data_IF_637554139265
#
_entry.id   IF_637554139265
#
_cell.length_a   1.000
_cell.length_b   1.000
_cell.length_c   1.000
_cell.angle_alpha   90.00
_cell.angle_beta   90.00
_cell.angle_gamma   90.00
#
_symmetry.space_group_name_H-M   'P 1'
#
loop_
_entity.id
_entity.type
_entity.pdbx_description
1 polymer ?
#
# COMPACT_ATOMS: atom_id res chain seq x y z
N UNK A 1 62.61 -13.85 -17.83
CA UNK A 1 61.96 -15.57 -17.98
C UNK A 1 63.38 -16.37 -18.62
N UNK A 2 63.95 -17.19 -18.61
CA UNK A 2 64.96 -17.19 -19.00
C UNK A 2 64.56 -18.83 -20.05
N UNK A 3 64.84 -18.86 -20.96
CA UNK A 3 63.64 -19.39 -22.55
C UNK A 3 64.94 -20.24 -22.86
N UNK A 4 66.35 -20.33 -22.70
CA UNK A 4 66.85 -21.40 -23.03
C UNK A 4 67.09 -22.51 -22.96
N UNK A 5 67.38 -23.46 -24.06
CA UNK A 5 67.08 -24.77 -24.25
C UNK A 5 67.50 -25.69 -23.20
N UNK A 6 68.36 -25.03 -22.57
CA UNK A 6 68.41 -25.96 -21.36
C UNK A 6 67.18 -25.68 -19.96
N UNK A 7 66.84 -24.83 -19.71
CA UNK A 7 65.55 -24.31 -19.04
C UNK A 7 64.14 -25.07 -19.58
N UNK A 8 64.38 -24.97 -20.73
CA UNK A 8 63.25 -25.81 -21.52
C UNK A 8 63.33 -27.07 -21.37
N UNK A 9 64.85 -28.00 -21.16
CA UNK A 9 64.39 -29.68 -20.92
C UNK A 9 64.24 -29.66 -20.22
N UNK A 10 64.41 -28.87 -19.00
CA UNK A 10 64.38 -29.05 -17.38
C UNK A 10 63.02 -29.22 -17.01
N UNK A 11 62.03 -27.98 -17.55
CA UNK A 11 60.76 -28.43 -17.23
C UNK A 11 60.43 -29.31 -18.02
N UNK A 12 60.65 -29.40 -19.37
CA UNK A 12 60.02 -30.85 -19.81
C UNK A 12 60.20 -32.16 -19.21
N UNK A 13 61.62 -32.25 -18.42
CA UNK A 13 61.78 -33.19 -17.82
C UNK A 13 60.85 -33.18 -16.71
N UNK A 14 60.57 -32.22 -16.05
CA UNK A 14 60.24 -31.74 -14.83
C UNK A 14 58.26 -32.37 -15.00
N UNK A 15 57.79 -31.72 -15.77
CA UNK A 15 56.44 -32.38 -16.46
C UNK A 15 56.48 -33.85 -16.99
N UNK A 16 57.53 -34.02 -17.28
CA UNK A 16 57.78 -36.00 -18.42
C UNK A 16 57.63 -36.97 -16.75
N UNK A 17 57.83 -36.48 -15.73
CA UNK A 17 58.65 -37.57 -14.83
C UNK A 17 56.90 -38.52 -14.39
N UNK A 18 57.09 -39.64 -14.32
CA UNK A 18 56.05 -40.48 -14.17
C UNK A 18 55.24 -40.25 -12.48
N UNK A 19 55.91 -39.40 -11.52
CA UNK A 19 55.43 -39.09 -10.50
C UNK A 19 54.68 -37.85 -10.64
N UNK A 20 55.38 -36.79 -11.52
CA UNK A 20 54.13 -35.28 -11.67
C UNK A 20 53.24 -35.98 -12.27
N UNK A 21 53.33 -36.69 -13.39
CA UNK A 21 52.04 -37.22 -14.84
C UNK A 21 50.82 -37.69 -13.64
N UNK A 22 51.36 -38.55 -12.57
CA UNK A 22 50.06 -39.23 -11.90
C UNK A 22 49.62 -38.20 -10.60
N UNK A 23 51.16 -37.25 -10.11
CA UNK A 23 49.72 -36.17 -9.06
C UNK A 23 49.52 -35.39 -9.90
N UNK A 24 49.50 -34.79 -11.08
CA UNK A 24 48.54 -33.89 -12.03
C UNK A 24 47.29 -34.94 -12.83
N UNK A 25 47.33 -36.11 -12.96
CA UNK A 25 46.09 -36.82 -12.90
C UNK A 25 45.02 -36.73 -11.74
N UNK A 26 45.68 -36.92 -10.78
CA UNK A 26 45.07 -37.17 -9.24
C UNK A 26 44.68 -35.77 -8.92
N UNK A 27 45.26 -34.64 -8.89
CA UNK A 27 44.65 -33.29 -9.11
C UNK A 27 43.49 -33.09 -10.07
N UNK A 28 43.11 -33.44 -10.87
CA UNK A 28 42.98 -33.40 -12.17
C UNK A 28 41.37 -34.37 -11.62
N UNK A 29 41.45 -35.21 -11.11
CA UNK A 29 40.16 -36.38 -10.93
C UNK A 29 39.96 -35.89 -9.87
N UNK A 30 40.49 -35.15 -8.30
CA UNK A 30 39.93 -34.54 -7.46
C UNK A 30 38.81 -33.01 -7.89
N UNK A 31 39.69 -32.43 -9.00
CA UNK A 31 38.88 -31.19 -9.22
C UNK A 31 37.59 -31.31 -10.02
N UNK A 32 37.49 -32.84 -11.04
CA UNK A 32 36.32 -32.92 -11.54
C UNK A 32 35.30 -33.47 -10.03
N UNK A 33 35.57 -33.89 -9.27
CA UNK A 33 34.83 -34.47 -7.87
C UNK A 33 34.37 -33.39 -7.79
N UNK A 34 35.12 -32.44 -6.96
CA UNK A 34 34.63 -31.48 -6.75
C UNK A 34 33.82 -30.37 -7.42
N UNK A 35 33.82 -30.22 -8.99
CA UNK A 35 32.71 -29.31 -9.59
C UNK A 35 32.15 -30.54 -9.53
N UNK A 36 31.53 -32.08 -9.71
CA UNK A 36 30.78 -32.51 -9.94
C UNK A 36 29.34 -32.45 -8.42
N UNK A 37 30.45 -32.27 -7.30
CA UNK A 37 30.00 -32.44 -5.96
C UNK A 37 29.07 -30.52 -6.07
N UNK A 38 30.05 -29.44 -6.64
CA UNK A 38 29.49 -28.13 -6.58
C UNK A 38 28.07 -28.27 -7.11
N UNK A 39 27.90 -29.09 -8.53
CA UNK A 39 27.11 -29.19 -9.19
C UNK A 39 25.86 -29.90 -8.56
N UNK A 40 25.87 -30.72 -7.89
CA UNK A 40 24.83 -31.60 -7.14
C UNK A 40 24.42 -30.95 -5.88
N UNK A 41 25.26 -30.44 -5.61
CA UNK A 41 25.12 -29.68 -4.32
C UNK A 41 24.27 -28.21 -4.93
N UNK A 42 24.50 -27.68 -5.89
CA UNK A 42 24.08 -26.59 -6.10
C UNK A 42 22.39 -27.14 -6.65
N UNK A 43 22.33 -28.09 -8.03
CA UNK A 43 20.92 -28.42 -8.14
C UNK A 43 19.96 -29.18 -6.83
N UNK A 44 20.74 -29.75 -5.79
CA UNK A 44 20.06 -30.00 -5.29
C UNK A 44 19.35 -28.63 -3.93
N UNK A 45 20.33 -27.67 -3.77
CA UNK A 45 20.02 -26.48 -3.27
C UNK A 45 18.57 -25.56 -3.98
N UNK A 46 18.80 -25.47 -5.27
CA UNK A 46 17.97 -25.25 -6.44
C UNK A 46 16.31 -26.07 -5.90
N UNK A 47 16.47 -27.42 -5.86
CA UNK A 47 15.25 -27.97 -5.86
C UNK A 47 14.60 -28.07 -4.47
N UNK A 48 15.09 -27.76 -3.61
CA UNK A 48 14.93 -27.45 -2.24
C UNK A 48 13.89 -25.99 -2.12
N UNK A 49 14.68 -25.51 -2.65
CA UNK A 49 14.36 -23.90 -2.68
C UNK A 49 12.96 -23.51 -3.65
N UNK A 50 12.64 -24.61 -4.73
CA UNK A 50 11.69 -24.59 -5.43
C UNK A 50 10.67 -25.48 -4.57
N UNK A 51 10.96 -26.32 -3.52
CA UNK A 51 9.93 -26.85 -3.13
C UNK A 51 9.62 -26.40 -1.77
N UNK A 52 10.11 -25.77 -1.46
CA UNK A 52 9.75 -24.81 0.21
C UNK A 52 9.00 -23.29 -0.43
N UNK A 53 9.60 -22.89 -1.70
CA UNK A 53 8.76 -21.71 -2.29
C UNK A 53 6.77 -22.56 -2.77
N UNK A 54 6.68 -23.98 -3.85
CA UNK A 54 6.00 -24.49 -3.45
C UNK A 54 5.06 -24.64 -2.18
N UNK A 55 5.89 -24.82 -1.32
CA UNK A 55 4.97 -24.63 -0.24
C UNK A 55 4.56 -23.95 0.75
N UNK A 56 5.23 -22.41 0.11
CA UNK A 56 4.63 -21.09 0.59
C UNK A 56 3.26 -20.41 -0.24
N UNK A 57 3.07 -21.06 -1.30
CA UNK A 57 2.68 -20.79 -2.03
C UNK A 57 0.84 -21.40 -2.30
N UNK A 58 1.12 -23.01 -1.68
CA UNK A 58 0.20 -23.89 -1.48
C UNK A 58 -0.22 -23.59 0.00
N UNK A 59 0.22 -22.22 0.45
CA UNK A 59 -0.63 -22.38 1.69
C UNK A 59 -1.15 -20.92 1.64
N UNK A 60 -0.52 -20.55 0.50
CA UNK A 60 -1.07 -18.87 0.33
C UNK A 60 -3.16 -19.16 0.03
N UNK A 61 -3.93 -18.03 1.10
CA UNK A 61 -5.21 -17.80 1.11
C UNK A 61 -5.81 -18.22 -0.81
N UNK A 62 -6.79 -19.13 -1.41
CA UNK A 62 -7.55 -19.41 -2.23
C UNK A 62 -7.90 -17.82 -3.18
N UNK A 63 -7.41 -16.92 -3.60
CA UNK A 63 -7.59 -15.60 -4.10
C UNK A 63 -8.96 -15.76 -4.72
N UNK A 64 -9.65 -16.71 -5.42
CA UNK A 64 -11.06 -17.02 -6.02
C UNK A 64 -12.09 -16.77 -5.10
N UNK A 65 -11.43 -17.14 -4.05
CA UNK A 65 -12.77 -16.90 -2.61
C UNK A 65 -12.70 -15.91 -1.54
N UNK A 66 -11.64 -15.04 -2.49
CA UNK A 66 -11.11 -13.81 -0.98
C UNK A 66 -11.86 -12.39 -1.72
N UNK A 67 -12.58 -12.00 -1.14
CA UNK A 67 -13.32 -10.14 -1.38
C UNK A 67 -12.30 -9.94 -0.93
N UNK A 68 -11.06 -8.68 -2.14
CA UNK A 68 -10.33 -8.04 -1.56
C UNK A 68 -10.34 -6.53 -1.56
N UNK A 69 -11.88 -6.20 -1.63
CA UNK A 69 -12.44 -4.92 -1.30
C UNK A 69 -12.42 -5.01 0.20
N UNK A 70 -12.32 -3.52 0.00
CA UNK A 70 -11.90 -3.11 1.62
C UNK A 70 -13.15 -3.46 2.74
N UNK A 71 -12.99 -3.29 3.72
CA UNK A 71 -13.94 -3.75 5.07
C UNK A 71 -13.98 -2.69 6.09
N UNK A 72 -15.23 -2.51 5.93
CA UNK A 72 -14.94 -1.42 7.32
C UNK A 72 -15.55 0.04 7.13
N UNK A 73 -16.38 0.14 6.67
CA UNK A 73 -16.82 1.53 6.38
C UNK A 73 -17.82 2.46 7.03
N UNK A 74 -17.37 3.58 7.21
CA UNK A 74 -17.95 4.29 7.63
C UNK A 74 -19.47 4.66 7.39
N UNK A 75 -20.32 4.72 8.02
CA UNK A 75 -22.04 5.15 7.85
C UNK A 75 -22.05 6.42 7.50
N UNK A 76 -22.92 7.29 6.67
CA UNK A 76 -23.16 8.76 6.66
C UNK A 76 -24.45 8.97 6.74
N UNK A 77 -24.95 9.79 7.49
CA UNK A 77 -25.80 10.10 8.14
C UNK A 77 -26.26 11.94 7.62
N UNK A 78 -27.56 11.57 6.15
CA UNK A 78 -27.73 12.80 5.66
C UNK A 78 -28.86 13.71 6.69
N UNK A 79 -28.72 14.83 6.47
CA UNK A 79 -30.56 15.28 6.72
C UNK A 79 -31.55 15.10 5.86
N UNK A 80 -32.19 15.82 6.07
CA UNK A 80 -33.61 16.38 4.89
C UNK A 80 -33.34 17.00 3.85
N UNK A 81 -32.47 17.87 3.86
CA UNK A 81 -32.09 18.51 2.63
C UNK A 81 -30.99 17.90 1.82
N UNK A 82 -30.38 16.87 2.54
CA UNK A 82 -29.88 15.52 1.79
C UNK A 82 -28.25 15.97 2.60
N UNK A 83 -27.86 17.05 3.42
CA UNK A 83 -26.46 17.44 3.62
C UNK A 83 -26.08 16.43 4.82
N UNK A 84 -24.53 15.89 4.90
CA UNK A 84 -24.00 15.27 6.12
C UNK A 84 -24.44 16.02 7.16
N UNK A 85 -24.73 15.30 7.83
CA UNK A 85 -24.76 15.55 9.52
C UNK A 85 -24.03 15.20 10.12
N UNK A 86 -23.54 13.77 10.46
CA UNK A 86 -22.89 12.61 11.23
C UNK A 86 -22.27 11.33 10.20
N UNK A 87 -21.06 11.06 10.59
CA UNK A 87 -20.12 10.32 10.48
C UNK A 87 -20.31 9.03 11.12
N UNK A 88 -20.85 7.77 11.42
CA UNK A 88 -20.73 6.83 11.97
C UNK A 88 -19.72 5.92 12.36
N UNK A 89 -18.44 5.98 12.55
CA UNK A 89 -17.05 5.10 12.58
C UNK A 89 -16.85 3.71 13.85
N UNK A 90 -17.16 3.07 13.33
CA UNK A 90 -16.26 1.63 13.84
C UNK A 90 -15.06 2.21 14.47
N UNK A 91 -14.20 1.06 15.31
CA UNK A 91 -13.22 0.92 15.24
C UNK A 91 -12.69 0.22 14.19
N UNK A 92 -11.42 1.14 13.39
CA UNK A 92 -11.10 0.44 12.26
C UNK A 92 -12.04 0.57 10.79
N UNK A 93 -13.07 1.20 10.74
CA UNK A 93 -13.65 1.65 10.34
C UNK A 93 -13.76 3.02 9.11
N UNK A 94 -13.26 3.60 9.59
CA UNK A 94 -12.66 5.03 9.06
C UNK A 94 -12.91 5.10 7.63
N UNK A 95 -13.53 4.26 6.89
CA UNK A 95 -13.65 4.66 5.52
C UNK A 95 -14.64 5.01 4.98
N UNK A 96 -14.67 6.11 3.82
CA UNK A 96 -15.94 6.10 2.93
C UNK A 96 -15.33 5.77 1.34
N UNK A 97 -16.18 4.82 0.86
CA UNK A 97 -16.06 4.06 -0.37
C UNK A 97 -16.61 5.30 -1.51
N UNK A 98 -15.32 5.32 -2.28
CA UNK A 98 -15.63 6.29 -3.69
C UNK A 98 -15.32 5.57 -5.19
N UNK A 99 -16.58 5.67 -6.09
CA UNK A 99 -15.66 4.91 -6.79
C UNK A 99 -14.66 5.52 -8.17
N UNK A 100 -13.86 4.86 -8.77
CA UNK A 100 -12.43 5.76 -9.59
C UNK A 100 -12.70 6.76 -10.34
N UNK A 101 -14.18 6.56 -10.67
CA UNK A 101 -14.62 7.96 -11.85
C UNK A 101 -14.80 9.60 -10.77
N UNK A 102 -14.78 9.10 -9.64
CA UNK A 102 -15.14 10.32 -8.51
C UNK A 102 -13.57 11.01 -7.86
N UNK A 103 -12.75 10.10 -7.82
CA UNK A 103 -10.93 10.45 -7.55
C UNK A 103 -10.99 11.52 -9.01
N UNK A 104 -10.33 12.13 -8.51
CA UNK A 104 -9.39 13.05 -9.40
C UNK A 104 -8.19 13.02 -10.26
N UNK A 105 -8.16 12.59 -11.36
CA UNK A 105 -7.06 11.86 -12.19
C UNK A 105 -5.68 12.45 -11.46
N UNK A 106 -5.22 13.72 -10.69
CA UNK A 106 -4.83 14.42 -10.31
C UNK A 106 -4.15 13.46 -9.33
N UNK A 107 -4.97 12.93 -8.22
CA UNK A 107 -5.22 12.09 -7.45
C UNK A 107 -4.68 10.44 -8.04
N UNK A 108 -5.46 10.59 -8.56
CA UNK A 108 -4.59 8.53 -8.76
C UNK A 108 -3.97 8.56 -9.53
N UNK A 109 -3.02 9.52 -10.22
CA UNK A 109 -1.74 9.83 -10.82
C UNK A 109 -0.32 10.31 -9.96
N UNK A 110 -0.53 10.51 -8.68
CA UNK A 110 0.00 11.17 -7.84
C UNK A 110 0.45 9.77 -6.96
N UNK A 111 -0.57 8.74 -6.49
CA UNK A 111 -0.50 7.48 -6.33
C UNK A 111 0.47 6.67 -7.36
N UNK A 112 -0.18 6.90 -8.24
CA UNK A 112 0.91 5.79 -9.41
C UNK A 112 2.36 6.08 -9.11
N UNK A 113 2.41 7.67 -9.51
CA UNK A 113 4.30 8.66 -9.76
C UNK A 113 4.87 7.75 -8.51
N UNK A 114 4.14 8.44 -7.31
CA UNK A 114 5.22 7.79 -6.19
C UNK A 114 5.20 6.35 -5.61
N UNK A 115 4.49 5.39 -5.81
CA UNK A 115 3.81 4.26 -5.12
C UNK A 115 4.55 2.68 -6.54
N UNK A 116 4.31 2.94 -7.68
CA UNK A 116 4.20 2.31 -8.66
C UNK A 116 4.43 2.86 -10.20
N UNK A 117 5.16 3.29 -10.51
CA UNK A 117 5.57 4.29 -11.72
C UNK A 117 5.12 3.64 -13.08
N UNK A 118 5.09 1.78 -12.97
CA UNK A 118 4.65 1.22 -14.20
C UNK A 118 3.78 0.73 -13.90
N UNK A 119 2.53 0.84 -13.29
CA UNK A 119 1.21 0.02 -12.43
C UNK A 119 0.70 -0.56 -14.14
N UNK A 120 0.52 0.84 -15.02
CA UNK A 120 -0.40 0.00 -16.14
C UNK A 120 -0.20 -0.71 -17.20
N UNK A 121 1.70 -0.86 -16.81
CA UNK A 121 3.09 -2.16 -18.11
C UNK A 121 2.85 -3.28 -17.27
N UNK A 122 2.58 -3.48 -15.95
CA UNK A 122 2.92 -4.62 -15.25
C UNK A 122 1.72 -5.13 -14.48
N UNK A 123 1.81 -7.07 -14.92
CA UNK A 123 0.83 -7.97 -14.12
C UNK A 123 1.00 -8.18 -12.93
N UNK A 124 0.50 -7.47 -11.52
CA UNK A 124 0.51 -7.35 -10.25
C UNK A 124 2.22 -7.38 -9.92
N UNK A 125 3.55 -7.30 -10.74
CA UNK A 125 4.89 -7.74 -10.33
C UNK A 125 5.48 -6.51 -11.35
N UNK A 126 6.34 -5.52 -10.81
CA UNK A 126 7.34 -4.95 -11.55
C UNK A 126 8.75 -5.82 -11.44
N UNK A 127 9.03 -6.21 -12.54
CA UNK A 127 10.50 -6.99 -12.39
C UNK A 127 11.38 -5.95 -12.70
N UNK A 128 10.96 -4.81 -13.50
CA UNK A 128 12.07 -3.68 -13.53
C UNK A 128 12.05 -2.89 -12.30
N UNK A 129 11.68 -2.57 -11.76
CA UNK A 129 11.70 -1.76 -9.96
C UNK A 129 12.34 -2.67 -8.79
N UNK A 130 12.10 -4.57 -9.14
CA UNK A 130 12.80 -5.10 -8.58
C UNK A 130 14.50 -4.87 -8.75
N UNK A 131 14.54 -5.12 -9.99
CA UNK A 131 15.59 -5.31 -10.70
C UNK A 131 16.81 -3.90 -10.45
N UNK A 132 15.96 -2.36 -10.50
CA UNK A 132 16.60 -1.41 -10.00
C UNK A 132 16.67 -1.08 -8.22
N UNK A 133 15.98 -1.87 -7.92
CA UNK A 133 16.05 -1.92 -6.66
C UNK A 133 17.27 -2.79 -5.59
N UNK A 134 17.42 -4.23 -6.50
CA UNK A 134 18.39 -5.01 -6.24
C UNK A 134 19.84 -4.40 -6.56
N UNK A 135 20.20 -3.29 -7.62
CA UNK A 135 21.43 -3.28 -8.10
C UNK A 135 21.42 -1.75 -7.27
N UNK A 136 20.77 -1.12 -7.13
CA UNK A 136 20.58 0.32 -5.89
C UNK A 136 21.08 -0.33 -4.66
N UNK A 137 20.21 -1.20 -4.27
CA UNK A 137 21.19 -1.90 -3.10
C UNK A 137 22.22 -2.35 -2.35
N UNK A 138 22.95 -3.02 -3.90
CA UNK A 138 23.86 -3.64 -3.89
C UNK A 138 24.71 -2.08 -3.79
N UNK A 139 25.03 -1.17 -4.68
CA UNK A 139 25.71 -0.29 -4.71
C UNK A 139 25.88 0.96 -3.76
N UNK A 140 24.43 0.81 -3.04
CA UNK A 140 24.74 1.53 -1.47
C UNK A 140 24.67 0.75 0.01
N UNK A 141 25.37 -0.25 -0.44
CA UNK A 141 25.09 -1.36 0.74
C UNK A 141 23.94 -1.23 1.53
N UNK A 142 22.85 -1.04 1.09
CA UNK A 142 21.53 -0.64 1.74
C UNK A 142 20.23 -0.68 0.85
N UNK A 143 19.47 -1.78 1.05
CA UNK A 143 17.69 -2.13 0.52
C UNK A 143 17.06 -0.95 1.13
N UNK A 144 16.92 0.18 0.56
CA UNK A 144 16.33 1.44 1.05
C UNK A 144 15.16 1.39 -0.49
N UNK A 145 14.94 1.60 -1.29
CA UNK A 145 14.20 1.79 -2.70
C UNK A 145 12.66 0.55 -2.44
N UNK A 146 11.68 0.94 -2.30
CA UNK A 146 10.32 -0.20 -2.34
C UNK A 146 10.26 -0.72 -3.75
N UNK A 147 9.89 -1.63 -3.91
CA UNK A 147 9.66 -2.51 -5.23
C UNK A 147 8.98 -2.94 -5.08
N UNK A 148 7.61 -2.88 -4.29
CA UNK A 148 6.09 -3.20 -3.91
C UNK A 148 5.23 -2.64 -4.99
N UNK A 149 4.62 -3.28 -6.21
CA UNK A 149 3.41 -2.76 -6.47
C UNK A 149 1.97 -2.46 -5.64
N UNK A 150 1.45 -1.38 -6.07
CA UNK A 150 0.02 -1.17 -5.55
C UNK A 150 -0.73 -2.57 -5.60
N UNK A 151 -0.91 -3.35 -6.49
CA UNK A 151 -1.55 -4.47 -6.30
C UNK A 151 -0.83 -5.39 -5.06
N UNK A 152 0.13 -5.67 -4.77
CA UNK A 152 1.14 -6.34 -3.94
C UNK A 152 0.24 -5.83 -2.49
N UNK A 153 0.36 -4.14 -2.31
CA UNK A 153 -0.08 -3.52 -1.41
C UNK A 153 -1.34 -3.46 -0.76
N UNK A 154 -2.11 -3.81 -1.96
CA UNK A 154 -3.96 -3.93 -1.52
C UNK A 154 -3.98 -5.67 -1.38
N UNK A 155 -3.30 -6.87 -1.79
CA UNK A 155 -3.29 -7.67 -1.09
C UNK A 155 -2.74 -8.15 0.51
N UNK A 156 -1.53 -7.11 0.51
CA UNK A 156 -1.08 -7.17 1.89
C UNK A 156 -1.88 -6.46 2.83
N UNK A 157 -2.87 -5.48 2.55
CA UNK A 157 -3.82 -4.56 3.48
C UNK A 157 -5.05 -5.45 3.46
N UNK A 158 -5.16 -6.01 2.77
CA UNK A 158 -6.77 -6.90 2.39
C UNK A 158 -7.06 -8.12 3.11
N UNK A 159 -5.99 -8.72 2.56
CA UNK A 159 -5.62 -10.33 2.17
C UNK A 159 -5.03 -10.49 3.50
N UNK A 160 -3.95 -10.51 3.87
CA UNK A 160 -2.57 -10.87 4.63
C UNK A 160 -2.42 -9.98 5.70
N UNK A 161 -3.26 -9.71 6.58
CA UNK A 161 -3.74 -8.75 7.48
C UNK A 161 -2.86 -9.14 8.31
N UNK A 162 -2.42 -10.44 9.21
CA UNK A 162 -1.55 -10.60 10.27
C UNK A 162 -0.15 -9.74 10.36
N UNK A 163 0.30 -9.24 8.67
CA UNK A 163 1.60 -8.91 8.73
C UNK A 163 1.80 -7.97 9.96
N UNK A 164 0.69 -7.60 10.51
CA UNK A 164 1.07 -6.33 11.65
C UNK A 164 1.64 -6.86 13.19
N UNK A 165 1.60 -8.50 13.24
CA UNK A 165 2.18 -9.20 14.30
C UNK A 165 3.40 -9.96 13.83
N UNK A 166 3.98 -9.80 12.91
CA UNK A 166 5.18 -10.29 12.38
C UNK A 166 6.01 -10.13 12.69
N UNK A 167 7.25 -10.95 13.41
CA UNK A 167 8.50 -10.82 14.19
C UNK A 167 9.70 -11.25 13.75
N UNK A 168 9.37 -12.54 12.89
CA UNK A 168 10.95 -13.20 12.39
C UNK A 168 11.01 -12.60 10.95
N UNK A 169 12.26 -13.16 9.93
CA UNK A 169 12.50 -12.87 8.63
C UNK A 169 11.95 -13.78 8.10
N UNK A 170 11.43 -15.16 8.28
CA UNK A 170 11.00 -15.89 8.19
C UNK A 170 9.44 -15.66 7.09
N UNK A 171 8.48 -15.33 8.45
CA UNK A 171 6.95 -14.51 8.20
C UNK A 171 7.46 -13.67 6.94
N UNK A 172 8.14 -12.96 7.29
CA UNK A 172 8.27 -11.82 6.45
C UNK A 172 8.10 -12.33 5.24
N UNK A 173 9.52 -12.66 4.53
CA UNK A 173 9.87 -13.56 3.53
C UNK A 173 8.31 -14.42 3.15
N UNK A 174 8.31 -15.01 3.75
CA UNK A 174 6.86 -15.92 3.52
C UNK A 174 5.81 -15.20 2.56
N UNK A 175 5.36 -14.33 3.35
CA UNK A 175 4.63 -13.40 3.41
C UNK A 175 4.72 -12.87 1.94
N UNK A 176 5.94 -11.90 1.92
CA UNK A 176 6.65 -11.13 0.63
C UNK A 176 6.56 -12.40 -0.81
N UNK A 177 6.52 -13.37 -0.43
CA UNK A 177 6.05 -14.51 -1.68
C UNK A 177 4.47 -14.77 -1.87
N UNK A 178 4.05 -14.88 -0.90
CA UNK A 178 2.43 -14.78 -1.00
C UNK A 178 1.81 -13.54 -1.29
N UNK A 179 2.25 -12.41 -1.40
CA UNK A 179 1.75 -10.86 -1.67
C UNK A 179 2.29 -11.01 -2.81
N UNK A 180 3.26 -11.60 -3.51
CA UNK A 180 3.81 -11.39 -4.95
C UNK A 180 2.84 -12.43 -6.24
N UNK A 181 2.61 -14.11 -5.91
CA UNK A 181 1.96 -15.04 -6.09
C UNK A 181 0.66 -14.40 -6.38
N UNK A 182 -0.41 -14.01 -5.20
CA UNK A 182 -1.50 -13.14 -5.28
C UNK A 182 -1.80 -11.86 -6.15
N UNK A 183 -0.78 -11.52 -6.35
CA UNK A 183 -0.63 -10.15 -6.77
C UNK A 183 -0.96 -10.43 -8.66
N UNK A 184 -0.44 -11.65 -8.88
CA UNK A 184 -0.35 -12.31 -9.92
C UNK A 184 -1.76 -12.72 -10.41
N UNK A 185 -2.31 -13.62 -9.53
CA UNK A 185 -3.80 -14.43 -9.46
C UNK A 185 -4.74 -12.92 -9.51
N UNK A 186 -4.56 -12.28 -8.89
CA UNK A 186 -5.84 -10.99 -8.72
C UNK A 186 -5.81 -10.16 -9.98
N UNK A 187 -4.29 -10.14 -10.43
CA UNK A 187 -4.76 -9.31 -11.93
C UNK A 187 -5.09 -9.76 -13.17
N UNK A 188 -4.36 -11.33 -13.05
CA UNK A 188 -5.09 -12.31 -14.01
C UNK A 188 -6.85 -12.55 -14.07
N UNK A 189 -7.23 -12.63 -12.73
CA UNK A 189 -8.56 -13.01 -12.48
C UNK A 189 -9.34 -11.40 -12.76
N UNK A 190 -8.93 -10.20 -12.34
CA UNK A 190 -9.51 -9.16 -12.47
C UNK A 190 -9.84 -8.61 -13.72
N UNK A 191 -8.12 -8.40 -14.23
CA UNK A 191 -7.98 -8.02 -15.31
C UNK A 191 -8.29 -6.63 -15.96
N UNK A 192 -8.47 -5.47 -14.79
CA UNK A 192 -8.69 -4.27 -14.61
C UNK A 192 -8.08 -3.46 -13.95
N UNK A 193 -7.34 -2.73 -14.57
CA UNK A 193 -6.53 -1.80 -13.41
C UNK A 193 -7.45 -0.25 -12.60
N UNK A 194 -8.30 -0.01 -13.36
CA UNK A 194 -8.60 0.87 -12.60
C UNK A 194 -9.56 0.66 -11.28
N UNK A 195 -10.27 -0.79 -11.32
CA UNK A 195 -10.74 -1.42 -10.19
C UNK A 195 -9.56 -1.94 -9.53
N UNK A 196 -8.34 -1.83 -9.57
CA UNK A 196 -7.23 -2.53 -8.50
C UNK A 196 -6.76 -1.11 -8.09
N UNK A 197 -6.68 0.04 -8.71
CA UNK A 197 -6.32 1.23 -7.73
C UNK A 197 -7.90 1.88 -7.22
N UNK A 198 -8.78 1.54 -7.52
CA UNK A 198 -9.96 2.12 -7.02
C UNK A 198 -9.97 1.27 -5.41
N UNK A 199 -10.06 0.08 -5.26
CA UNK A 199 -10.06 -0.84 -4.47
C UNK A 199 -8.69 -0.27 -3.40
N UNK A 200 -7.52 0.00 -4.16
CA UNK A 200 -6.42 0.31 -3.07
C UNK A 200 -6.60 1.66 -2.39
N UNK A 201 -6.82 2.56 -3.63
CA UNK A 201 -6.96 4.23 -3.15
C UNK A 201 -8.22 4.09 -1.98
N UNK A 202 -9.32 2.81 -1.97
CA UNK A 202 -9.81 3.43 -0.38
C UNK A 202 -9.92 2.34 0.22
N UNK A 203 -8.58 1.88 0.42
CA UNK A 203 -8.16 0.72 1.34
C UNK A 203 -6.96 1.31 2.25
N UNK A 204 -5.67 2.32 1.82
CA UNK A 204 -4.55 2.94 2.44
C UNK A 204 -4.70 2.93 3.57
N UNK A 205 -3.88 3.08 4.27
CA UNK A 205 -3.59 3.96 5.45
C UNK A 205 -3.05 5.24 5.22
N UNK A 206 -3.83 6.56 5.37
CA UNK A 206 -3.28 7.93 5.18
C UNK A 206 -3.13 8.57 6.44
N UNK A 207 -3.05 7.94 7.75
CA UNK A 207 -2.48 8.40 8.66
C UNK A 207 -3.77 9.19 9.45
N UNK A 208 -3.56 9.55 11.01
CA UNK A 208 -4.51 10.24 11.24
C UNK A 208 -6.47 8.96 11.62
N UNK A 209 -6.24 8.02 11.97
CA UNK A 209 -7.01 6.77 11.75
C UNK A 209 -7.89 7.03 10.14
N UNK A 210 -6.93 7.61 9.65
CA UNK A 210 -7.84 7.63 8.11
C UNK A 210 -7.84 6.71 7.30
N UNK A 211 -8.58 5.68 6.63
CA UNK A 211 -8.63 4.87 5.86
C UNK A 211 -8.83 4.76 4.30
N UNK A 212 -8.77 5.19 2.98
CA UNK A 212 -8.94 5.68 2.20
C UNK A 212 -8.61 7.30 2.01
N UNK A 213 -9.11 7.35 0.64
CA UNK A 213 -8.52 9.18 0.03
C UNK A 213 -9.81 9.84 0.22
N UNK A 214 -10.87 9.09 0.43
CA UNK A 214 -12.47 10.40 0.60
C UNK A 214 -11.81 10.42 2.39
N UNK A 215 -11.99 9.58 3.29
CA UNK A 215 -11.71 10.07 4.72
C UNK A 215 -10.41 10.51 4.90
N UNK A 216 -9.70 10.73 3.83
CA UNK A 216 -8.41 11.91 3.52
C UNK A 216 -8.40 12.88 3.52
N UNK A 217 -9.38 13.43 2.08
CA UNK A 217 -9.74 14.76 2.23
C UNK A 217 -10.67 15.51 2.95
N UNK A 218 -11.66 14.68 3.20
CA UNK A 218 -12.38 15.04 4.55
C UNK A 218 -11.51 15.55 5.68
N UNK A 219 -10.75 14.66 6.23
CA UNK A 219 -9.63 14.89 7.37
C UNK A 219 -8.83 15.84 7.33
N UNK A 220 -8.14 16.13 6.01
CA UNK A 220 -6.90 16.80 5.96
C UNK A 220 -7.46 18.50 5.49
N UNK A 221 -8.97 18.24 4.38
CA UNK A 221 -9.04 19.40 3.63
C UNK A 221 -10.55 19.57 4.15
N UNK A 222 -11.02 19.04 4.69
CA UNK A 222 -12.85 19.25 5.12
C UNK A 222 -12.91 18.90 3.90
N UNK A 223 -13.03 18.49 2.72
CA UNK A 223 -13.48 18.49 0.98
C UNK A 223 -13.86 17.42 0.73
N UNK A 224 -14.68 17.25 -0.18
CA UNK A 224 -14.95 15.74 -0.97
C UNK A 224 -13.78 15.41 -1.90
N UNK A 225 -13.25 13.82 -2.08
CA UNK A 225 -12.35 13.42 -3.19
C UNK A 225 -12.44 14.44 -4.23
N UNK A 226 -13.51 14.52 -5.02
CA UNK A 226 -13.46 14.83 -6.09
C UNK A 226 -12.81 16.64 -6.20
N UNK A 227 -13.11 16.91 -4.85
CA UNK A 227 -12.65 18.85 -4.66
C UNK A 227 -11.63 18.86 -4.86
N UNK A 228 -10.72 18.15 -4.63
CA UNK A 228 -9.06 18.42 -4.33
C UNK A 228 -7.87 18.89 -5.74
N UNK A 229 -7.86 20.11 -5.65
CA UNK A 229 -6.49 20.23 -5.95
C UNK A 229 -5.57 19.04 -6.37
N UNK A 230 -4.38 19.60 -7.38
CA UNK A 230 -2.97 18.96 -7.83
C UNK A 230 -2.19 19.11 -6.68
N UNK A 231 -2.02 20.14 -5.39
CA UNK A 231 -1.57 20.43 -4.50
C UNK A 231 -1.65 19.46 -3.24
N UNK A 232 -2.94 19.29 -3.26
CA UNK A 232 -4.13 18.58 -1.88
C UNK A 232 -3.60 17.38 -2.65
N UNK A 233 -4.03 16.81 -3.66
CA UNK A 233 -3.64 15.70 -4.01
C UNK A 233 -1.77 15.32 -3.77
N UNK A 234 -1.13 15.94 -4.22
CA UNK A 234 0.11 15.73 -3.55
C UNK A 234 0.36 15.46 -2.21
N UNK A 235 -0.05 16.29 -1.55
CA UNK A 235 0.03 15.66 0.17
C UNK A 235 -0.88 14.73 0.69
N UNK A 236 -1.82 14.36 0.08
CA UNK A 236 -2.21 13.14 0.30
C UNK A 236 -1.17 11.83 0.48
N UNK A 237 -1.15 11.92 -1.20
CA UNK A 237 0.22 10.63 -1.66
C UNK A 237 1.56 10.50 -1.42
N UNK A 238 1.67 11.84 -0.78
CA UNK A 238 2.91 12.15 0.40
C UNK A 238 2.38 11.46 1.41
N UNK A 239 1.74 10.58 1.93
CA UNK A 239 1.53 9.92 3.52
C UNK A 239 1.81 8.56 3.38
N UNK A 240 1.56 7.89 2.28
CA UNK A 240 1.50 6.14 1.82
C UNK A 240 2.71 5.66 2.59
N UNK A 241 3.60 6.21 2.54
CA UNK A 241 5.46 5.18 2.74
C UNK A 241 5.00 4.96 4.37
N UNK A 242 4.76 6.30 5.03
CA UNK A 242 4.55 6.62 6.24
C UNK A 242 3.82 7.22 7.21
N UNK A 243 2.89 6.69 7.62
CA UNK A 243 1.66 7.36 7.60
C UNK A 243 1.48 8.08 8.82
N UNK A 244 1.78 7.74 9.74
CA UNK A 244 2.63 8.68 11.37
C UNK A 244 3.62 9.51 10.97
N UNK A 245 4.64 9.24 10.20
CA UNK A 245 6.18 9.94 9.93
C UNK A 245 5.31 11.45 8.97
N UNK A 246 5.16 10.92 7.98
CA UNK A 246 4.10 11.90 7.13
C UNK A 246 3.04 13.04 6.90
N UNK A 247 2.70 12.60 8.20
CA UNK A 247 1.42 13.16 8.60
C UNK A 247 1.45 14.84 8.06
N UNK A 248 0.58 15.43 7.51
CA UNK A 248 0.57 16.72 7.44
C UNK A 248 0.24 17.42 8.60
N UNK A 249 -0.32 16.84 9.20
CA UNK A 249 -0.98 17.77 10.58
C UNK A 249 0.48 18.13 11.67
N UNK A 250 0.74 16.34 11.84
CA UNK A 250 1.97 16.59 13.52
C UNK A 250 3.61 16.53 12.01
N UNK A 251 3.57 16.86 10.94
CA UNK A 251 4.89 16.39 10.65
C UNK A 251 4.89 17.27 9.03
N UNK A 252 4.22 18.61 9.12
CA UNK A 252 4.36 18.95 7.73
C UNK A 252 5.16 19.44 7.21
N UNK A 253 6.30 19.49 7.66
CA UNK A 253 7.97 19.71 6.99
C UNK A 253 8.42 18.53 6.50
N UNK A 254 7.98 17.34 7.13
CA UNK A 254 8.28 16.13 6.42
C UNK A 254 7.17 15.32 5.59
N UNK A 255 5.80 16.08 5.56
CA UNK A 255 4.96 15.69 4.40
C UNK A 255 5.57 16.75 2.73
N UNK A 256 5.90 18.46 3.43
CA UNK A 256 6.53 18.95 2.58
C UNK A 256 7.36 18.54 1.50
N UNK A 257 8.42 17.77 2.03
CA UNK A 257 9.59 17.32 1.44
C UNK A 257 9.21 16.32 0.26
N UNK A 258 8.08 15.34 0.84
CA UNK A 258 7.61 14.48 0.35
C UNK A 258 6.62 14.62 -0.55
N UNK A 259 5.98 15.41 -0.56
CA UNK A 259 4.57 16.39 -1.53
C UNK A 259 5.79 17.02 -2.75
N UNK A 260 6.74 17.31 -2.68
CA UNK A 260 7.57 17.73 -3.59
C UNK A 260 8.26 16.54 -4.62
N UNK A 261 8.76 15.13 -3.55
CA UNK A 261 9.46 14.40 -4.22
C UNK A 261 8.12 13.81 -5.22
N UNK A 262 6.51 13.31 -4.92
CA UNK A 262 4.94 13.00 -5.19
C UNK A 262 5.47 14.13 -6.84
N UNK A 263 5.47 15.51 -6.52
CA UNK A 263 5.20 16.55 -7.90
C UNK A 263 6.60 16.14 -8.88
N UNK A 264 7.66 15.64 -8.26
CA UNK A 264 8.55 15.87 -9.49
C UNK A 264 8.32 14.73 -9.97
N UNK A 265 7.99 13.53 -9.36
CA UNK A 265 7.76 12.00 -10.42
C UNK A 265 6.77 11.90 -11.05
N UNK A 266 5.40 12.89 -10.84
CA UNK A 266 4.36 13.40 -11.84
C UNK A 266 4.85 13.83 -12.95
N UNK A 267 5.68 15.16 -12.39
CA UNK A 267 6.52 15.86 -13.94
C UNK A 267 7.20 15.19 -14.67
N UNK A 268 8.21 13.92 -14.05
CA UNK A 268 9.05 13.42 -14.34
C UNK A 268 8.77 12.32 -15.53
N UNK A 269 7.36 11.86 -15.39
CA UNK A 269 6.59 10.73 -15.41
C UNK A 269 5.70 11.52 -16.69
N UNK A 270 5.50 12.65 -16.92
CA UNK A 270 4.44 13.09 -17.87
C UNK A 270 2.96 13.44 -17.16
N UNK A 271 2.85 13.19 -16.19
CA UNK A 271 1.56 13.30 -15.59
C UNK A 271 1.01 14.90 -15.87
N UNK A 272 1.91 16.18 -15.24
CA UNK A 272 2.24 17.13 -15.28
C UNK A 272 2.98 17.55 -15.99
N UNK A 273 2.57 19.27 -16.58
CA UNK A 273 3.89 19.99 -17.01
C UNK A 273 4.55 20.68 -15.57
N UNK A 274 5.48 21.54 -16.40
CA UNK A 274 6.28 22.46 -15.58
C UNK A 274 5.53 23.46 -14.91
N UNK A 275 4.57 24.37 -15.48
CA UNK A 275 3.97 25.14 -15.04
C UNK A 275 3.13 24.61 -13.76
N UNK A 276 1.99 23.63 -14.05
CA UNK A 276 1.47 22.89 -12.73
C UNK A 276 2.21 22.62 -11.88
N UNK A 277 3.56 22.02 -11.95
CA UNK A 277 4.09 21.66 -10.84
C UNK A 277 5.05 23.00 -10.13
N UNK A 278 5.04 23.95 -10.99
CA UNK A 278 5.68 25.47 -10.49
C UNK A 278 4.37 25.45 -9.25
N UNK A 279 2.89 25.76 -10.06
CA UNK A 279 1.88 26.40 -9.37
C UNK A 279 1.79 25.37 -8.00
N UNK A 280 1.48 23.94 -8.27
CA UNK A 280 1.37 23.14 -7.03
C UNK A 280 2.64 23.46 -6.24
N UNK A 281 3.75 23.88 -6.26
CA UNK A 281 4.96 23.95 -5.56
C UNK A 281 4.55 25.67 -4.51
N UNK A 282 4.35 26.53 -5.40
CA UNK A 282 3.89 27.98 -4.73
C UNK A 282 2.59 28.03 -4.05
N UNK A 283 1.88 26.89 -4.16
CA UNK A 283 0.63 26.76 -2.99
C UNK A 283 1.33 26.59 -1.78
N UNK A 284 0.29 27.51 -0.59
CA UNK A 284 0.97 27.38 0.62
C UNK A 284 -0.36 26.11 0.97
N UNK A 285 -0.31 25.37 0.62
CA UNK A 285 -1.33 24.06 1.12
C UNK A 285 -1.81 23.79 2.94
N UNK A 286 -0.14 23.85 3.48
CA UNK A 286 0.07 23.49 4.53
C UNK A 286 -1.11 24.29 5.63
N UNK A 287 -1.06 25.63 5.76
CA UNK A 287 -1.86 26.94 6.26
C UNK A 287 -3.38 26.18 6.46
N UNK A 288 -3.69 25.61 4.88
CA UNK A 288 -5.14 25.58 5.30
C UNK A 288 -5.13 23.95 6.01
N UNK A 289 -4.32 22.98 5.70
CA UNK A 289 -4.11 21.89 6.92
C UNK A 289 -4.70 22.77 8.71
N UNK A 290 -3.69 23.48 8.85
CA UNK A 290 -3.77 23.91 9.97
C UNK A 290 -5.08 24.71 10.82
N UNK A 291 -5.10 24.98 9.57
CA UNK A 291 -6.41 25.92 10.01
C UNK A 291 -8.03 25.61 9.83
N UNK A 292 -7.74 24.28 8.97
CA UNK A 292 -8.85 23.64 9.73
C UNK A 292 -8.62 22.29 10.91
N UNK A 293 -7.70 22.18 11.23
CA UNK A 293 -7.45 21.22 12.30
C UNK A 293 -7.59 22.07 13.74
N UNK A 294 -7.55 23.54 13.19
CA UNK A 294 -7.52 24.33 14.56
C UNK A 294 -8.91 24.48 14.76
N UNK A 295 -10.16 24.74 14.02
CA UNK A 295 -11.38 24.73 13.99
C UNK A 295 -12.37 23.43 14.49
N UNK A 296 -11.40 22.19 14.10
CA UNK A 296 -12.65 21.23 13.71
C UNK A 296 -12.47 20.65 15.39
N UNK A 297 -13.84 21.10 15.50
CA UNK A 297 -14.40 20.66 17.17
C UNK A 297 -14.42 19.14 16.61
N UNK A 298 -14.45 17.95 17.92
CA UNK A 298 -14.41 16.31 18.10
C UNK A 298 -16.46 16.19 17.74
N UNK A 299 -16.97 15.42 16.98
CA UNK A 299 -17.98 15.54 17.26
C UNK A 299 -18.72 14.70 17.64
N UNK A 300 -19.75 15.18 18.81
CA UNK A 300 -20.37 14.97 19.76
C UNK A 300 -21.49 14.65 19.34
N UNK A 301 -22.22 13.40 19.25
CA UNK A 301 -23.47 12.57 18.92
C UNK A 301 -24.26 14.05 19.26
N UNK A 302 -25.44 14.22 18.32
CA UNK A 302 -26.60 14.78 18.72
C UNK A 302 -27.38 14.08 19.76
N UNK A 303 -28.00 13.85 20.70
CA UNK A 303 -29.61 12.89 21.04
C UNK A 303 -29.79 12.96 19.88
N UNK A 304 -29.99 13.73 18.82
CA UNK A 304 -31.05 12.86 17.48
C UNK A 304 -30.18 11.91 16.91
N UNK A 305 -29.05 11.84 16.48
CA UNK A 305 -28.40 10.91 15.81
C UNK A 305 -28.14 9.62 17.18
N UNK A 306 -27.93 9.73 18.36
CA UNK A 306 -28.01 8.71 19.41
C UNK A 306 -29.59 7.77 19.40
N UNK A 307 -30.50 8.91 19.22
CA UNK A 307 -31.98 8.20 18.65
C UNK A 307 -32.25 8.01 17.48
N UNK A 308 -31.56 8.12 16.42
CA UNK A 308 -31.22 7.39 15.26
C UNK A 308 -30.67 6.01 15.03
N UNK A 309 -29.48 6.19 16.13
CA UNK A 309 -29.20 4.78 16.03
C UNK A 309 -29.47 4.19 16.28
N UNK A 310 -30.70 3.95 17.76
CA UNK A 310 -31.39 3.30 18.04
C UNK A 310 -32.94 2.92 17.60
N UNK A 311 -33.08 3.70 16.03
CA UNK A 311 -34.64 3.60 15.53
C UNK A 311 -33.89 2.69 14.40
N UNK A 312 -32.14 2.62 13.73
CA UNK A 312 -32.04 1.97 13.01
C UNK A 312 -31.61 0.31 13.27
N UNK A 313 -31.11 0.81 14.39
CA UNK A 313 -30.81 -0.78 15.14
C UNK A 313 -32.18 -1.78 15.43
N UNK A 314 -33.03 -1.05 15.61
CA UNK A 314 -34.09 -1.67 16.00
C UNK A 314 -34.99 -2.47 14.50
N UNK A 315 -34.61 -1.23 13.15
CA UNK A 315 -35.14 -1.76 12.35
C UNK A 315 -34.58 -3.05 11.43
N UNK A 316 -32.91 -2.66 11.56
CA UNK A 316 -32.31 -3.73 11.53
C UNK A 316 -32.51 -4.94 12.25
N UNK A 317 -32.73 -5.26 13.36
CA UNK A 317 -33.02 -6.56 14.34
C UNK A 317 -34.09 -6.85 13.82
N UNK A 318 -35.63 -5.93 13.18
CA UNK A 318 -36.61 -6.69 12.90
C UNK A 318 -36.83 -7.27 11.57
N UNK A 319 -35.81 -6.51 10.58
CA UNK A 319 -35.62 -7.55 9.67
C UNK A 319 -34.97 -8.69 9.04
N UNK A 320 -34.26 -8.94 10.59
CA UNK A 320 -34.06 -10.50 10.54
C UNK A 320 -32.16 -10.45 11.11
N UNK A 321 -31.71 -9.16 11.29
CA UNK A 321 -30.49 -9.43 11.42
C UNK A 321 -30.13 -9.58 13.23
N UNK A 322 -28.90 -10.36 13.67
CA UNK A 322 -28.49 -10.51 14.73
C UNK A 322 -28.51 -9.19 15.21
N UNK A 323 -28.10 -8.76 16.67
CA UNK A 323 -27.67 -7.90 17.27
C UNK A 323 -26.35 -7.44 16.74
N UNK A 324 -25.60 -8.48 16.67
CA UNK A 324 -24.07 -7.87 16.12
C UNK A 324 -23.69 -8.05 14.80
N UNK A 325 -24.78 -8.22 13.51
CA UNK A 325 -24.90 -7.76 12.91
C UNK A 325 -25.44 -6.01 12.28
N UNK A 326 -26.41 -6.60 13.21
CA UNK A 326 -27.05 -4.65 13.02
C UNK A 326 -26.16 -3.70 13.37
N UNK A 327 -25.09 -3.90 14.73
CA UNK A 327 -23.95 -3.08 15.25
C UNK A 327 -22.54 -2.87 14.14
N UNK A 328 -22.83 -4.18 13.86
CA UNK A 328 -21.51 -4.25 12.22
C UNK A 328 -21.93 -3.50 11.27
N UNK A 329 -22.81 -3.44 11.07
CA UNK A 329 -23.70 -2.31 9.47
C UNK A 329 -23.70 -1.29 10.04
N UNK A 330 -24.32 -0.74 11.07
CA UNK A 330 -24.06 0.73 11.04
C UNK A 330 -22.83 1.43 11.69
N UNK A 331 -21.88 0.53 11.99
CA UNK A 331 -20.99 1.81 11.99
C UNK A 331 -19.40 0.56 11.61
N UNK A 332 -19.66 -0.09 10.62
CA UNK A 332 -18.71 -0.92 9.23
C UNK A 332 -19.34 -1.15 8.47
N UNK A 333 -21.01 -1.26 8.04
CA UNK A 333 -21.37 -1.32 6.97
C UNK A 333 -21.32 -0.59 5.85
N UNK A 334 -21.03 0.78 6.10
CA UNK A 334 -21.11 1.78 4.91
C UNK A 334 -22.03 2.26 4.48
N UNK A 335 -22.87 2.50 5.61
CA UNK A 335 -24.48 3.05 5.34
C UNK A 335 -24.48 3.84 4.58
N UNK A 336 -25.73 4.72 3.89
CA UNK A 336 -26.50 5.90 4.08
C UNK A 336 -27.50 6.12 4.50
N UNK A 337 -27.39 6.70 5.41
CA UNK A 337 -28.76 6.91 6.63
C UNK A 337 -29.42 7.85 6.21
N UNK A 338 -30.44 8.15 5.44
CA UNK A 338 -31.54 9.01 5.36
C UNK A 338 -32.46 9.72 6.21
N UNK A 339 -31.84 10.74 7.05
CA UNK A 339 -32.63 11.45 8.42
C UNK A 339 -33.97 12.11 8.02
N UNK A 340 -34.83 12.30 8.91
CA UNK A 340 -35.90 13.78 8.52
C UNK A 340 -35.08 14.83 9.43
N UNK A 341 -33.62 15.04 10.06
CA UNK A 341 -33.35 16.14 10.20
C UNK A 341 -33.38 17.26 10.41
N UNK A 342 -33.84 18.49 10.27
CA UNK A 342 -34.29 19.58 10.48
C UNK A 342 -32.40 20.83 10.97
N UNK A 343 -31.39 20.74 10.25
CA UNK A 343 -30.71 21.55 10.88
C UNK A 343 -30.50 22.81 11.24
N UNK A 344 -32.36 23.44 10.93
CA UNK A 344 -32.14 24.70 11.31
C UNK A 344 -33.03 24.66 12.78
N UNK A 345 -33.68 23.20 13.22
CA UNK A 345 -34.28 23.17 14.86
C UNK A 345 -33.38 22.32 15.27
N UNK A 346 -32.24 21.77 14.82
CA UNK A 346 -31.22 21.43 15.80
C UNK A 346 -30.47 22.18 16.12
N UNK A 347 -30.08 23.33 15.32
CA UNK A 347 -29.11 24.30 15.58
C UNK A 347 -30.13 25.13 17.03
N UNK A 348 -31.18 25.51 16.61
CA UNK A 348 -31.99 25.41 17.95
C UNK A 348 -32.29 24.86 19.16
N UNK A 349 -32.02 23.24 18.95
CA UNK A 349 -32.46 22.64 20.03
C UNK A 349 -30.77 22.60 20.78
N UNK A 350 -30.00 23.19 19.92
CA UNK A 350 -28.23 22.45 20.41
C UNK A 350 -28.16 23.55 21.06
N UNK A 351 -28.60 25.15 21.10
CA UNK A 351 -28.23 26.73 21.10
C UNK A 351 -29.44 26.59 22.65
N UNK A 352 -30.41 25.73 22.84
CA UNK A 352 -31.55 26.07 23.87
C UNK A 352 -30.87 24.85 25.39
N UNK A 353 -29.93 23.87 24.49
CA UNK A 353 -29.42 23.08 25.75
C UNK A 353 -28.39 23.47 26.34
N UNK A 354 -27.68 24.49 25.86
CA UNK A 354 -26.50 25.43 26.44
C UNK A 354 -26.77 26.38 27.57
N UNK A 355 -27.96 26.82 27.39
CA UNK A 355 -28.43 27.55 28.31
C UNK A 355 -29.25 26.83 29.70
N UNK A 356 -29.22 25.73 29.80
CA UNK A 356 -29.89 24.67 31.01
C UNK A 356 -29.15 24.19 31.93
#
# INVERSE_FOLDING_TARGET
MNYGKKATMQLLRKYDNKSSKVKNKFKLIVLKILLVVVIVAGAAGISSGIGVMKGIIDSAPDISKIDVTPTGYSTTVLAANGEETATLVGQGANRQYVTIDEIPLDLQHAFVAIEDERFYDHNGIDLHGIGRAFISGLSKGRFSEGASTITQQLIKNNVLTSWTSETSFVEKLQRKIQEQYLALELEKQVNDKDWILENYMNSVNLGANTLGVQAASKKYFNKDVSELTLSEASVIAGITQNPSGYNPITHPDKNAKRREKVLNNMKDQGYITKAQYDEAMADDVYSRIAEYNTTGSGSVNTYFIDALIDNVFDDLTAAGYSETEAYKLIYKGGLTIKSTQDLTMQTICDLSLIHI
#
